data_IF_340012343526
#
_entry.id   IF_340012343526
#
_cell.length_a   1.000
_cell.length_b   1.000
_cell.length_c   1.000
_cell.angle_alpha   90.00
_cell.angle_beta   90.00
_cell.angle_gamma   90.00
#
_symmetry.space_group_name_H-M   'P 1'
#
loop_
_entity.id
_entity.type
_entity.pdbx_description
1 polymer ?
#
# COMPACT_ATOMS: atom_id res chain seq x y z
N UNK A 1 -14.44 23.79 -4.93
CA UNK A 1 -14.51 22.58 -5.05
C UNK A 1 -15.33 22.53 -6.05
N UNK A 2 -15.15 22.16 -7.52
CA UNK A 2 -15.91 21.69 -8.35
C UNK A 2 -17.01 20.60 -8.48
N UNK A 3 -17.88 20.63 -8.93
CA UNK A 3 -18.87 20.03 -8.84
C UNK A 3 -19.00 18.81 -9.97
N UNK A 4 -18.18 18.76 -10.50
CA UNK A 4 -17.64 18.05 -11.94
C UNK A 4 -17.45 16.75 -11.70
N UNK A 5 -18.16 15.82 -11.94
CA UNK A 5 -17.95 14.57 -11.55
C UNK A 5 -17.06 13.67 -12.94
N UNK A 6 -16.37 12.89 -13.05
CA UNK A 6 -15.86 11.73 -13.85
C UNK A 6 -16.69 11.30 -14.84
N UNK A 7 -16.84 11.69 -16.09
CA UNK A 7 -17.49 10.81 -17.07
C UNK A 7 -16.53 9.98 -18.11
N UNK A 8 -17.24 8.72 -17.85
CA UNK A 8 -16.70 7.36 -18.56
C UNK A 8 -17.51 7.06 -19.70
N UNK A 9 -17.05 7.43 -20.70
CA UNK A 9 -17.49 6.01 -22.23
C UNK A 9 -17.16 5.14 -22.16
N UNK A 10 -18.01 4.17 -22.59
CA UNK A 10 -17.51 3.23 -22.38
C UNK A 10 -18.53 2.09 -23.43
N UNK A 11 -17.70 1.16 -24.29
CA UNK A 11 -18.08 0.44 -25.38
C UNK A 11 -18.17 -0.78 -24.95
N UNK A 12 -19.78 -1.61 -24.68
CA UNK A 12 -20.17 -3.12 -24.22
C UNK A 12 -19.17 -4.16 -25.42
N UNK A 13 -19.18 -5.09 -24.81
CA UNK A 13 -18.60 -6.54 -25.67
C UNK A 13 -19.18 -6.77 -27.25
N UNK A 14 -20.52 -5.64 -27.57
CA UNK A 14 -21.04 -6.10 -28.56
C UNK A 14 -21.03 -4.52 -29.50
N UNK A 15 -19.62 -4.14 -28.95
CA UNK A 15 -19.87 -2.24 -29.35
C UNK A 15 -20.33 -1.40 -29.64
N UNK A 16 -21.49 -1.34 -28.71
CA UNK A 16 -22.45 -0.15 -28.30
C UNK A 16 -21.90 0.85 -27.10
N UNK A 17 -22.60 2.16 -27.57
CA UNK A 17 -22.15 2.92 -26.86
C UNK A 17 -22.85 2.59 -25.05
N UNK A 18 -21.93 2.09 -23.85
CA UNK A 18 -22.77 2.07 -22.81
C UNK A 18 -23.18 3.32 -22.39
N UNK A 19 -24.44 3.72 -21.18
CA UNK A 19 -24.77 4.79 -21.29
C UNK A 19 -23.46 5.68 -20.48
N UNK A 20 -23.60 7.32 -20.85
CA UNK A 20 -22.36 8.04 -19.46
C UNK A 20 -22.85 7.98 -18.57
N UNK A 21 -22.13 7.22 -17.68
CA UNK A 21 -21.85 7.18 -16.35
C UNK A 21 -21.02 8.49 -15.60
N UNK A 22 -21.61 9.29 -15.00
CA UNK A 22 -21.12 10.34 -14.18
C UNK A 22 -20.76 9.70 -12.69
N UNK A 23 -19.96 9.50 -12.27
CA UNK A 23 -19.08 9.16 -11.59
C UNK A 23 -18.92 10.22 -10.10
N UNK A 24 -19.90 10.28 -9.32
CA UNK A 24 -19.32 11.87 -8.16
C UNK A 24 -18.08 10.90 -7.16
N UNK A 25 -17.66 11.80 -6.42
CA UNK A 25 -16.95 11.51 -5.42
C UNK A 25 -17.36 11.06 -4.36
N UNK A 26 -18.93 10.92 -4.04
CA UNK A 26 -19.42 10.10 -3.32
C UNK A 26 -20.19 8.25 -3.73
N UNK A 27 -20.18 8.10 -4.66
CA UNK A 27 -20.27 7.45 -5.66
C UNK A 27 -19.42 6.23 -5.61
N UNK A 28 -17.73 6.55 -5.76
CA UNK A 28 -16.57 6.05 -5.65
C UNK A 28 -16.72 5.21 -4.31
N UNK A 29 -16.91 6.06 -2.85
CA UNK A 29 -16.77 5.46 -1.72
C UNK A 29 -18.18 4.49 -1.68
N UNK A 30 -19.01 4.46 -2.56
CA UNK A 30 -20.32 3.35 -2.59
C UNK A 30 -19.83 2.18 -3.37
N UNK A 31 -19.53 2.65 -4.47
CA UNK A 31 -19.18 1.14 -5.60
C UNK A 31 -17.87 0.48 -5.45
N UNK A 32 -17.12 1.18 -5.39
CA UNK A 32 -15.45 0.61 -4.83
C UNK A 32 -15.21 0.08 -3.44
N UNK A 33 -16.42 0.31 -3.01
CA UNK A 33 -16.11 -0.44 -1.06
C UNK A 33 -16.72 -1.61 -0.84
N UNK A 34 -17.03 -2.69 -2.00
CA UNK A 34 -17.54 -4.00 -1.81
C UNK A 34 -16.46 -4.90 -1.38
N UNK A 35 -16.50 -5.90 -0.62
CA UNK A 35 -15.70 -6.87 -0.50
C UNK A 35 -15.11 -7.72 -1.73
N UNK A 36 -15.75 -7.89 -2.34
CA UNK A 36 -15.22 -8.67 -3.70
C UNK A 36 -14.29 -7.46 -4.28
N UNK A 37 -14.60 -6.34 -4.61
CA UNK A 37 -13.43 -5.19 -5.67
C UNK A 37 -12.40 -5.49 -4.53
N UNK A 38 -12.08 -5.26 -2.90
CA UNK A 38 -11.35 -5.41 -2.19
C UNK A 38 -10.09 -6.21 -2.64
N UNK A 39 -11.33 -7.22 -2.04
CA UNK A 39 -10.27 -8.72 -2.10
C UNK A 39 -9.38 -9.13 -3.46
N UNK A 40 -9.70 -8.60 -4.70
CA UNK A 40 -9.70 -9.04 -5.77
C UNK A 40 -8.30 -7.88 -6.06
N UNK A 41 -8.36 -6.56 -5.40
CA UNK A 41 -7.22 -5.71 -5.47
C UNK A 41 -6.48 -6.16 -5.08
N UNK A 42 -6.84 -6.92 -3.25
CA UNK A 42 -4.93 -7.13 -2.75
C UNK A 42 -5.11 -8.50 -3.27
N UNK A 43 -5.60 -9.17 -4.13
CA UNK A 43 -4.86 -10.21 -4.58
C UNK A 43 -4.28 -9.89 -5.90
N UNK A 44 -4.41 -9.23 -6.74
CA UNK A 44 -4.18 -8.43 -7.84
C UNK A 44 -2.18 -7.92 -7.29
N UNK A 45 -2.66 -7.06 -6.10
CA UNK A 45 -1.39 -6.67 -5.68
C UNK A 45 -0.47 -8.09 -5.22
N UNK A 46 -0.98 -8.99 -4.61
CA UNK A 46 0.10 -9.89 -3.46
C UNK A 46 0.34 -10.60 -5.26
N UNK A 47 0.12 -11.11 -5.74
CA UNK A 47 0.39 -11.58 -7.33
C UNK A 47 1.47 -10.83 -7.92
N UNK A 48 1.27 -10.05 -7.88
CA UNK A 48 2.07 -9.32 -9.10
C UNK A 48 3.11 -7.93 -8.54
N UNK A 49 2.52 -7.80 -6.76
CA UNK A 49 3.79 -7.26 -6.19
C UNK A 49 5.07 -7.20 -6.87
N UNK A 50 6.41 -6.14 -6.98
CA UNK A 50 7.65 -6.65 -7.12
C UNK A 50 7.70 -6.89 -5.64
N UNK A 51 9.31 -7.77 -5.42
CA UNK A 51 10.08 -8.21 -4.50
C UNK A 51 10.78 -7.96 -3.89
N UNK A 52 11.44 -7.67 -3.35
CA UNK A 52 13.01 -7.43 -2.73
C UNK A 52 13.91 -8.76 -3.10
N UNK A 53 14.78 -8.15 -3.83
CA UNK A 53 16.00 -8.71 -4.87
C UNK A 53 16.76 -9.57 -3.94
N UNK A 54 16.78 -9.72 -2.80
CA UNK A 54 17.79 -10.66 -1.75
C UNK A 54 17.02 -11.20 -0.81
N UNK A 55 16.28 -10.66 -0.72
CA UNK A 55 14.65 -11.82 0.73
C UNK A 55 13.90 -12.22 -0.28
N UNK A 56 13.10 -11.93 -1.68
CA UNK A 56 11.97 -12.13 -2.07
C UNK A 56 11.00 -11.67 -1.54
N UNK A 57 11.18 -11.36 -0.89
CA UNK A 57 9.47 -10.88 0.43
C UNK A 57 9.35 -10.06 -1.02
N UNK A 58 7.64 -9.72 -0.74
CA UNK A 58 7.02 -8.72 -0.89
C UNK A 58 7.42 -7.45 -0.56
N UNK A 59 8.29 -6.48 -1.73
CA UNK A 59 8.62 -4.88 -1.73
C UNK A 59 8.11 -4.14 -0.66
N UNK A 60 8.52 -3.61 0.00
CA UNK A 60 7.91 -2.50 1.10
C UNK A 60 6.83 -1.70 0.24
N UNK A 61 5.47 -1.57 0.40
CA UNK A 61 4.63 -1.37 -0.33
C UNK A 61 3.69 0.00 0.43
N UNK A 62 3.76 1.15 -0.52
CA UNK A 62 2.47 1.99 0.10
C UNK A 62 0.80 2.01 -0.46
N UNK A 63 -0.11 1.44 0.19
CA UNK A 63 -1.15 1.47 0.51
C UNK A 63 -1.83 2.51 0.40
N UNK A 64 -2.55 3.77 -0.48
CA UNK A 64 -3.55 4.83 -0.23
C UNK A 64 -4.85 4.42 0.21
N UNK A 65 -5.76 4.63 1.16
CA UNK A 65 -7.26 4.20 0.93
C UNK A 65 -7.64 5.21 1.28
N UNK A 66 -9.38 5.29 0.99
CA UNK A 66 -10.19 6.54 0.48
C UNK A 66 -10.33 7.29 2.08
N UNK A 67 -10.79 6.44 3.20
CA UNK A 67 -10.99 6.28 4.40
C UNK A 67 -10.52 5.51 5.59
N UNK A 68 -10.31 6.21 6.70
CA UNK A 68 -9.98 5.25 7.60
C UNK A 68 -10.75 3.28 7.82
N UNK A 69 -11.93 3.74 7.55
CA UNK A 69 -12.49 2.45 7.81
C UNK A 69 -12.49 1.43 6.45
N UNK A 70 -11.85 2.15 5.58
CA UNK A 70 -11.19 0.93 4.21
C UNK A 70 -10.25 0.92 4.67
N UNK A 71 -8.97 1.94 5.09
CA UNK A 71 -7.94 1.18 5.96
C UNK A 71 -7.53 -0.07 6.59
N UNK A 72 -8.61 0.36 7.93
CA UNK A 72 -8.95 -1.40 8.62
C UNK A 72 -9.13 -2.48 7.07
N UNK A 73 -10.60 -2.70 6.54
CA UNK A 73 -10.76 -3.22 5.66
C UNK A 73 -9.44 -4.11 5.34
N UNK A 74 -8.86 -3.10 4.58
CA UNK A 74 -7.95 -3.34 3.36
C UNK A 74 -6.37 -3.51 4.31
N UNK A 75 -6.20 -3.93 5.38
CA UNK A 75 -5.30 -4.24 6.70
C UNK A 75 -5.30 -5.68 6.36
N UNK A 76 -6.98 -5.59 6.82
CA UNK A 76 -7.20 -6.92 7.65
C UNK A 76 -7.10 -8.38 6.40
N UNK A 77 -7.60 -7.74 5.27
CA UNK A 77 -7.62 -8.85 4.01
C UNK A 77 -6.23 -8.95 3.44
N UNK A 78 -5.32 -8.02 3.63
CA UNK A 78 -3.94 -7.98 2.89
C UNK A 78 -3.26 -8.93 4.04
N UNK A 79 -3.47 -9.29 5.28
CA UNK A 79 -2.95 -10.38 6.39
C UNK A 79 -3.45 -11.22 6.28
N UNK A 80 -5.07 -11.75 5.97
CA UNK A 80 -5.69 -12.58 5.31
C UNK A 80 -4.93 -13.82 4.50
N UNK A 81 -4.97 -12.76 3.55
CA UNK A 81 -4.06 -13.37 1.80
C UNK A 81 -2.69 -13.54 2.53
N UNK A 82 -2.20 -12.86 3.01
CA UNK A 82 -0.36 -13.38 3.17
C UNK A 82 -0.28 -14.41 4.37
N UNK A 83 -1.24 -14.54 5.27
CA UNK A 83 -1.70 -16.11 5.65
C UNK A 83 -1.32 -17.10 4.91
N UNK A 84 -2.48 -16.90 4.03
CA UNK A 84 -2.73 -17.83 2.91
C UNK A 84 -1.72 -18.34 1.77
N UNK A 85 -0.87 -17.00 1.62
CA UNK A 85 0.03 -17.32 0.41
C UNK A 85 1.81 -17.37 1.19
N UNK A 86 1.85 -16.97 2.69
CA UNK A 86 2.76 -17.28 3.42
C UNK A 86 2.62 -17.88 4.43
N UNK A 87 2.08 -18.62 4.43
CA UNK A 87 1.71 -19.46 6.04
C UNK A 87 3.02 -19.01 6.90
N UNK A 88 2.24 -18.76 8.12
CA UNK A 88 3.41 -18.48 9.39
C UNK A 88 4.12 -17.72 9.03
N UNK A 89 4.48 -16.67 8.35
CA UNK A 89 6.08 -15.97 7.99
C UNK A 89 5.45 -14.54 8.73
N UNK A 90 4.65 -13.57 8.89
CA UNK A 90 4.45 -12.55 8.99
C UNK A 90 3.15 -12.32 10.01
N UNK A 91 2.60 -12.97 10.75
CA UNK A 91 1.99 -13.60 12.22
C UNK A 91 0.88 -12.48 12.05
N UNK A 92 0.07 -11.78 11.09
CA UNK A 92 -0.95 -10.74 11.04
C UNK A 92 0.10 -9.57 11.02
N UNK A 93 1.19 -9.52 10.66
CA UNK A 93 2.19 -8.30 10.73
C UNK A 93 2.41 -7.89 9.43
N UNK A 94 2.31 -8.55 8.71
CA UNK A 94 2.36 -8.23 6.64
C UNK A 94 1.60 -6.68 6.64
N UNK A 95 0.73 -6.57 6.53
CA UNK A 95 0.11 -5.73 6.66
C UNK A 95 -0.20 -4.27 7.49
N UNK A 96 0.00 -3.30 7.93
CA UNK A 96 0.10 -2.26 9.05
C UNK A 96 -0.88 -1.02 8.94
N UNK A 97 -1.96 -1.02 9.73
CA UNK A 97 -2.36 0.75 8.98
C UNK A 97 -1.73 1.72 9.95
N UNK A 98 -1.31 2.69 9.44
CA UNK A 98 -0.62 4.00 9.66
C UNK A 98 -1.01 5.49 9.44
N UNK A 99 -2.06 5.41 10.25
CA UNK A 99 -3.19 6.93 10.15
C UNK A 99 -3.58 8.02 11.18
N UNK A 100 -4.07 9.07 11.32
CA UNK A 100 -3.56 9.65 11.61
C UNK A 100 -4.84 9.68 12.99
N UNK A 101 -5.84 8.52 12.88
CA UNK A 101 -6.81 8.09 13.99
C UNK A 101 -6.13 7.08 15.31
N UNK A 102 -5.21 6.68 15.14
CA UNK A 102 -4.26 5.60 15.91
C UNK A 102 -3.84 6.59 16.88
N UNK A 103 -3.92 6.34 18.28
CA UNK A 103 -3.15 6.83 18.82
C UNK A 103 -1.83 6.06 19.79
N UNK A 104 -2.27 4.45 19.93
CA UNK A 104 -1.23 3.82 20.19
C UNK A 104 -0.92 2.57 19.15
N UNK A 105 0.19 2.35 18.43
CA UNK A 105 1.25 2.98 18.75
C UNK A 105 1.10 4.31 18.17
N UNK A 106 2.21 5.41 18.32
CA UNK A 106 2.61 6.40 17.57
C UNK A 106 2.42 6.47 15.90
N UNK A 107 2.16 7.25 15.00
CA UNK A 107 1.69 6.88 13.91
C UNK A 107 2.90 7.12 13.08
N UNK A 108 3.74 8.58 13.85
CA UNK A 108 4.90 9.18 13.28
C UNK A 108 6.01 8.25 13.88
N UNK A 109 5.84 7.48 14.91
CA UNK A 109 6.54 6.93 15.38
C UNK A 109 6.95 5.54 14.27
N UNK A 110 5.60 4.94 13.84
CA UNK A 110 5.16 3.71 12.80
C UNK A 110 5.83 4.19 11.36
N UNK A 111 5.92 5.44 11.13
CA UNK A 111 6.52 5.86 9.70
C UNK A 111 7.99 6.04 9.67
N UNK A 112 9.06 6.48 10.72
CA UNK A 112 9.91 6.03 10.92
C UNK A 112 9.97 4.54 11.03
N UNK A 113 9.53 4.00 11.69
CA UNK A 113 10.21 2.47 11.70
C UNK A 113 9.83 1.63 10.12
N UNK A 114 8.71 2.01 9.80
CA UNK A 114 8.68 1.79 8.24
C UNK A 114 10.01 1.93 7.59
N UNK A 115 10.26 3.24 7.49
CA UNK A 115 11.12 3.21 7.03
C UNK A 115 12.37 3.04 6.72
N UNK A 116 12.48 2.60 8.07
CA UNK A 116 13.80 1.62 9.13
C UNK A 116 14.20 0.62 8.96
N UNK A 117 12.86 0.02 8.49
CA UNK A 117 13.36 -1.60 8.07
C UNK A 117 12.94 -2.11 9.63
N UNK A 118 12.36 -1.66 10.45
CA UNK A 118 12.00 -2.00 11.91
C UNK A 118 10.70 -1.75 12.17
N UNK A 119 9.60 -1.65 11.55
CA UNK A 119 8.06 -1.67 12.12
C UNK A 119 7.76 -3.71 12.29
N UNK A 120 6.78 -3.26 13.65
CA UNK A 120 6.93 -4.74 14.06
C UNK A 120 7.90 -5.68 13.84
N UNK A 121 9.06 -5.66 14.30
CA UNK A 121 10.52 -6.62 14.57
C UNK A 121 11.05 -6.63 12.86
N UNK A 122 12.35 -7.54 13.00
CA UNK A 122 12.93 -7.96 11.33
C UNK A 122 12.22 -8.84 10.97
N UNK A 123 11.80 -9.55 9.82
CA UNK A 123 11.57 -10.43 9.38
C UNK A 123 12.43 -11.56 9.81
N UNK A 124 12.09 -12.96 9.78
CA UNK A 124 12.70 -14.15 10.29
C UNK A 124 13.27 -14.89 9.10
N UNK A 125 13.49 -14.32 7.89
CA UNK A 125 14.05 -15.29 6.62
C UNK A 125 15.92 -14.68 6.47
N UNK A 126 16.23 -13.31 6.95
CA UNK A 126 17.57 -13.62 7.47
C UNK A 126 17.80 -12.49 8.61
N UNK A 127 18.89 -12.96 9.75
CA UNK A 127 19.46 -11.59 10.80
C UNK A 127 20.28 -10.39 10.03
N UNK A 128 20.60 -10.89 8.96
CA UNK A 128 21.81 -10.12 8.80
C UNK A 128 21.45 -8.95 7.54
N UNK A 129 19.69 -9.42 7.05
CA UNK A 129 19.37 -8.47 6.25
C UNK A 129 18.33 -7.48 6.81
N UNK A 130 18.29 -6.31 7.04
CA UNK A 130 17.18 -5.26 7.45
C UNK A 130 16.11 -5.17 6.76
N UNK A 131 15.37 -6.39 7.12
CA UNK A 131 13.85 -6.14 6.54
C UNK A 131 13.06 -6.19 7.76
N UNK A 132 11.72 -5.70 7.76
CA UNK A 132 10.66 -6.19 8.59
C UNK A 132 9.56 -6.92 8.38
N UNK A 133 9.14 -7.26 9.41
CA UNK A 133 8.06 -7.92 9.05
C UNK A 133 6.70 -7.40 8.02
N UNK A 134 6.75 -6.11 8.99
CA UNK A 134 5.56 -5.05 8.04
C UNK A 134 5.82 -5.12 6.94
N UNK A 135 5.78 -4.87 5.94
CA UNK A 135 6.00 -5.35 4.37
C UNK A 135 5.11 -3.96 3.58
N UNK A 136 3.91 -4.08 3.91
CA UNK A 136 2.74 -2.92 3.69
C UNK A 136 2.44 -2.18 4.62
N UNK A 137 2.62 -0.94 4.41
CA UNK A 137 1.53 0.28 5.13
C UNK A 137 0.82 0.95 4.40
N UNK A 138 -0.16 0.77 5.19
CA UNK A 138 -2.04 1.23 4.76
C UNK A 138 -2.32 2.45 5.45
N UNK A 139 -2.46 3.31 4.40
CA UNK A 139 -2.81 5.06 5.22
C UNK A 139 -3.87 5.37 4.33
N UNK A 140 -4.44 6.42 4.55
CA UNK A 140 -5.10 7.71 4.08
C UNK A 140 -4.66 8.95 3.72
N UNK A 141 -3.56 9.35 4.55
CA UNK A 141 -3.35 10.87 3.93
C UNK A 141 -2.10 11.35 4.74
N UNK A 142 -1.74 9.98 5.42
CA UNK A 142 -0.15 10.13 6.00
C UNK A 142 0.54 9.77 5.02
N UNK A 143 2.25 10.20 5.05
CA UNK A 143 2.89 9.96 4.05
C UNK A 143 2.50 10.10 2.32
N UNK A 144 2.25 11.19 2.12
CA UNK A 144 1.51 12.13 0.58
C UNK A 144 2.62 12.89 0.41
N UNK A 145 2.84 13.70 1.13
CA UNK A 145 4.08 14.72 1.47
C UNK A 145 5.19 14.52 2.61
N UNK A 146 6.35 15.13 2.21
CA UNK A 146 7.62 15.04 2.77
C UNK A 146 7.98 13.54 3.21
N UNK A 147 7.29 12.20 2.91
CA UNK A 147 7.86 10.93 3.42
C UNK A 147 9.03 10.47 2.45
N UNK A 148 9.93 9.85 3.17
CA UNK A 148 11.14 9.42 2.41
C UNK A 148 11.27 8.00 2.52
N UNK A 149 10.74 7.41 2.19
CA UNK A 149 11.40 5.74 1.94
C UNK A 149 12.17 5.50 0.99
N UNK A 150 13.46 4.99 0.76
CA UNK A 150 14.07 5.19 -0.48
C UNK A 150 14.13 3.63 -1.38
N UNK A 151 13.93 2.61 -0.36
CA UNK A 151 13.80 0.95 -0.74
C UNK A 151 12.40 0.43 -0.75
N UNK A 152 11.41 1.86 -1.20
CA UNK A 152 10.03 1.77 -1.37
C UNK A 152 9.60 0.99 -2.78
N UNK A 153 9.06 0.30 -2.76
CA UNK A 153 8.97 -0.86 -4.41
C UNK A 153 7.99 -0.64 -5.15
N UNK A 154 6.14 -0.96 -3.62
CA UNK A 154 5.30 -0.91 -4.73
C UNK A 154 4.56 0.62 -4.32
N UNK A 155 3.45 1.19 -5.12
CA UNK A 155 2.63 1.80 -4.39
C UNK A 155 1.47 1.46 -5.15
N UNK A 156 0.12 1.16 -3.79
CA UNK A 156 -1.51 0.97 -3.94
C UNK A 156 -2.24 2.27 -3.87
N UNK A 157 -2.86 2.77 -4.81
CA UNK A 157 -3.74 3.77 -5.41
C UNK A 157 -5.16 3.11 -5.00
N UNK A 158 -5.35 2.47 -4.02
CA UNK A 158 -6.73 1.99 -3.62
C UNK A 158 -8.09 3.30 -3.09
N UNK A 159 -8.19 4.99 -4.00
CA UNK A 159 -8.61 5.90 -3.84
C UNK A 159 -8.73 6.21 -5.22
N UNK A 160 -9.69 7.32 -5.49
CA UNK A 160 -9.53 8.23 -7.01
C UNK A 160 -8.79 9.05 -6.52
N UNK A 161 -7.47 9.58 -7.41
CA UNK A 161 -6.91 10.24 -7.12
C UNK A 161 -7.74 11.82 -8.48
N UNK A 162 -7.74 12.98 -7.69
CA UNK A 162 -8.43 14.06 -8.74
C UNK A 162 -7.67 14.82 -9.37
N UNK A 163 -6.34 14.94 -8.29
CA UNK A 163 -5.59 16.29 -8.85
C UNK A 163 -4.12 15.41 -9.33
N UNK A 164 -3.67 16.05 -10.56
CA UNK A 164 -2.81 15.75 -11.36
C UNK A 164 -1.48 15.74 -10.25
N UNK A 165 -0.95 17.26 -9.57
CA UNK A 165 -0.12 17.07 -8.40
C UNK A 165 -0.21 16.20 -7.26
N UNK A 166 -1.77 15.43 -6.71
CA UNK A 166 -1.41 14.72 -5.78
C UNK A 166 -0.89 13.23 -6.36
N UNK A 167 -1.55 12.83 -7.50
CA UNK A 167 -0.90 11.62 -8.47
C UNK A 167 0.86 12.02 -8.58
N UNK A 168 1.16 13.01 -8.94
CA UNK A 168 2.85 12.98 -9.16
C UNK A 168 3.54 12.62 -8.29
N UNK A 169 3.03 13.66 -6.40
CA UNK A 169 3.48 13.27 -5.13
C UNK A 169 3.60 12.28 -4.71
N UNK A 170 2.59 11.33 -5.42
CA UNK A 170 2.03 9.76 -4.23
C UNK A 170 2.78 8.82 -5.71
N UNK A 171 3.28 8.88 -6.83
CA UNK A 171 3.95 8.62 -7.55
C UNK A 171 5.55 8.41 -7.43
N UNK A 172 5.67 9.47 -6.96
CA UNK A 172 7.28 10.06 -6.95
C UNK A 172 7.76 9.89 -5.56
N UNK A 173 7.02 8.83 -5.13
CA UNK A 173 7.47 7.94 -3.82
C UNK A 173 8.34 7.02 -3.87
N UNK A 174 7.57 6.09 -5.07
CA UNK A 174 8.59 4.73 -5.56
C UNK A 174 9.18 4.52 -6.95
N UNK A 175 9.60 6.20 -7.53
CA UNK A 175 10.33 6.13 -8.25
C UNK A 175 11.92 6.08 -8.14
N UNK A 176 12.46 6.09 -7.15
CA UNK A 176 14.04 5.84 -6.57
C UNK A 176 14.14 4.75 -6.84
N UNK A 177 15.52 5.21 -7.00
CA UNK A 177 16.70 4.10 -7.12
C UNK A 177 17.34 3.82 -6.13
N UNK A 178 17.50 2.86 -5.34
CA UNK A 178 18.05 2.29 -4.48
C UNK A 178 18.73 0.91 -4.52
N UNK A 179 20.02 1.16 -4.05
CA UNK A 179 20.67 -0.28 -3.99
C UNK A 179 20.51 -1.15 -2.66
N UNK A 180 19.69 -2.13 -2.87
CA UNK A 180 19.25 -2.80 -1.65
C UNK A 180 20.68 -3.77 -0.97
N UNK A 181 21.72 -3.89 -1.38
CA UNK A 181 22.78 -4.00 -0.55
C UNK A 181 22.98 -3.51 0.70
N UNK A 182 22.68 -1.70 0.69
CA UNK A 182 22.49 -1.25 1.96
C UNK A 182 21.97 -1.89 2.91
N UNK A 183 21.32 -2.96 2.46
CA UNK A 183 20.16 -3.44 3.56
C UNK A 183 20.70 -4.79 4.41
N UNK A 184 22.06 -5.31 4.21
CA UNK A 184 22.77 -5.82 4.24
C UNK A 184 23.92 -5.38 5.84
N UNK A 185 23.40 -5.77 6.88
CA UNK A 185 23.91 -5.36 7.96
C UNK A 185 25.67 -5.84 7.92
N UNK A 186 26.59 -4.83 8.34
CA UNK A 186 28.20 -4.90 8.26
C UNK A 186 28.51 -6.52 9.31
N UNK A 187 29.04 -6.63 9.16
CA UNK A 187 29.72 -7.82 10.19
C UNK A 187 29.84 -7.23 11.91
N UNK A 188 30.32 -6.13 11.47
CA UNK A 188 30.49 -5.48 12.64
C UNK A 188 30.06 -4.38 13.64
N UNK A 189 28.18 -4.88 13.25
CA UNK A 189 26.85 -4.60 13.75
C UNK A 189 26.42 -6.09 14.48
N UNK A 190 26.88 -7.00 14.37
CA UNK A 190 27.01 -8.44 14.91
C UNK A 190 27.85 -8.36 16.63
#
# INVERSE_FOLDING_TARGET
MSKEGLTFKGVDAEGKDVDEQQFFKKDYERKFKSDETNLSFCSAFIQNALRDPYSNEIGKTLVFCVSQKHAVKITRILNELAEKYFPNQYQSDFAIQVTSSITSPDPQQMTIDFKNNNLNGNSSLNELYKSSKARVCVTVGMMTTGYDCKDLLNICLFRPVFSPTEFIQMKGRGTRLFNFKELWKDEKEI
#
